data_IF_349071135988
#
_entry.id   IF_349071135988
#
_cell.length_a   1.000
_cell.length_b   1.000
_cell.length_c   1.000
_cell.angle_alpha   90.00
_cell.angle_beta   90.00
_cell.angle_gamma   90.00
#
_symmetry.space_group_name_H-M   'P 1'
#
loop_
_entity.id
_entity.type
_entity.pdbx_description
1 polymer ?
#
# COMPACT_ATOMS: atom_id res chain seq x y z
N UNK A 1 -16.04 14.33 -2.98
CA UNK A 1 -14.57 14.54 -3.66
C UNK A 1 -14.77 13.46 -4.57
N UNK A 2 -14.89 14.63 -5.81
CA UNK A 2 -14.77 14.17 -7.28
C UNK A 2 -13.39 13.87 -7.97
N UNK A 3 -13.20 12.51 -8.00
CA UNK A 3 -12.48 11.54 -9.07
C UNK A 3 -11.54 10.52 -8.30
N UNK A 4 -12.19 10.26 -7.71
CA UNK A 4 -11.75 8.72 -6.81
C UNK A 4 -12.30 7.64 -7.72
N UNK A 5 -13.62 7.64 -8.79
CA UNK A 5 -13.39 6.60 -9.64
C UNK A 5 -12.56 6.13 -10.48
N UNK A 6 -11.48 7.39 -10.44
CA UNK A 6 -9.91 6.95 -11.36
C UNK A 6 -9.05 6.29 -10.96
N UNK A 7 -9.05 6.41 -9.25
CA UNK A 7 -7.94 5.97 -8.05
C UNK A 7 -8.73 4.28 -8.01
N UNK A 8 -7.19 4.08 -8.90
CA UNK A 8 -6.75 2.12 -8.82
C UNK A 8 -5.24 2.04 -8.49
N UNK A 9 -4.93 0.95 -7.99
CA UNK A 9 -3.74 0.04 -7.98
C UNK A 9 -3.51 -1.15 -9.02
N UNK A 10 -2.67 -0.18 -9.92
CA UNK A 10 -2.31 -0.79 -11.20
C UNK A 10 -1.60 -1.97 -11.22
N UNK A 11 -0.66 -1.95 -10.28
CA UNK A 11 0.55 -2.63 -10.04
C UNK A 11 1.00 -3.17 -8.57
N UNK A 12 1.23 -3.99 -8.24
CA UNK A 12 1.84 -4.22 -6.93
C UNK A 12 2.91 -5.39 -7.30
N UNK A 13 3.95 -5.13 -6.60
CA UNK A 13 5.35 -6.02 -6.84
C UNK A 13 6.13 -6.11 -5.26
N UNK A 14 6.75 -7.21 -5.25
CA UNK A 14 7.54 -7.51 -3.86
C UNK A 14 9.27 -8.06 -4.44
N UNK A 15 9.88 -7.05 -4.09
CA UNK A 15 11.33 -7.16 -4.12
C UNK A 15 11.82 -7.58 -2.85
N UNK A 16 12.79 -9.23 -2.69
CA UNK A 16 13.81 -8.89 -1.80
C UNK A 16 15.26 -8.07 -2.24
N UNK A 17 15.54 -7.15 -1.45
CA UNK A 17 16.61 -6.58 -2.18
C UNK A 17 18.02 -7.06 -2.14
N UNK A 18 17.60 -8.35 -1.30
CA UNK A 18 19.59 -9.37 -1.49
C UNK A 18 18.38 -10.63 -1.11
N UNK A 19 19.84 -11.74 -0.85
CA UNK A 19 19.96 -12.93 -0.58
C UNK A 19 19.90 -13.11 0.75
N UNK A 20 20.35 -12.61 1.89
CA UNK A 20 20.15 -12.29 3.16
C UNK A 20 19.02 -12.64 4.25
N UNK A 21 19.07 -13.30 5.03
CA UNK A 21 17.80 -13.15 5.80
C UNK A 21 17.99 -12.12 6.93
N UNK A 22 17.05 -11.18 7.19
CA UNK A 22 17.16 -10.56 8.07
C UNK A 22 16.83 -9.18 7.56
N UNK A 23 16.93 -8.63 5.87
CA UNK A 23 17.18 -7.64 5.20
C UNK A 23 14.98 -7.27 5.31
N UNK A 24 14.97 -5.70 4.97
CA UNK A 24 13.63 -5.56 4.86
C UNK A 24 13.42 -6.09 3.15
N UNK A 25 11.68 -6.63 3.32
CA UNK A 25 11.06 -6.95 2.07
C UNK A 25 10.62 -5.78 1.60
N UNK A 26 10.85 -5.26 0.40
CA UNK A 26 10.16 -3.88 -0.14
C UNK A 26 9.20 -4.42 -1.35
N UNK A 27 8.06 -3.65 -0.77
CA UNK A 27 6.44 -3.64 -1.83
C UNK A 27 7.11 -2.09 -2.18
N UNK A 28 6.68 -2.58 -3.89
CA UNK A 28 6.50 -0.98 -5.01
C UNK A 28 4.93 -1.59 -5.39
N UNK A 29 4.49 -0.29 -5.25
CA UNK A 29 2.55 -0.08 -6.09
C UNK A 29 3.08 1.17 -6.91
N UNK A 30 2.62 0.66 -8.06
CA UNK A 30 2.01 1.82 -9.05
C UNK A 30 0.78 2.10 -8.72
N UNK A 31 0.13 3.04 -8.84
CA UNK A 31 -1.09 3.91 -8.72
C UNK A 31 -1.47 4.76 -9.54
N UNK A 32 -2.51 4.46 -10.48
CA UNK A 32 -3.11 5.69 -10.69
C UNK A 32 -4.24 6.63 -9.64
N UNK A 33 -4.15 7.49 -9.54
CA UNK A 33 -4.93 8.56 -8.27
C UNK A 33 -5.83 9.64 -9.73
N UNK A 34 -5.99 9.76 -10.78
CA UNK A 34 -6.87 10.96 -11.81
C UNK A 34 -6.51 11.77 -11.16
N UNK A 35 -7.41 12.76 -11.34
CA UNK A 35 -7.36 14.59 -10.67
C UNK A 35 -6.46 14.10 -8.90
N UNK A 36 -6.72 13.20 -7.91
CA UNK A 36 -6.13 13.80 -6.87
C UNK A 36 -4.34 13.68 -6.69
N UNK A 37 -3.94 14.41 -5.80
CA UNK A 37 -2.52 14.59 -5.59
C UNK A 37 -1.94 13.58 -4.41
N UNK A 38 -0.76 13.22 -4.64
CA UNK A 38 -0.23 12.56 -3.80
C UNK A 38 -0.61 12.61 -2.39
N UNK A 39 -0.95 13.57 -1.91
CA UNK A 39 -1.05 14.39 -0.42
C UNK A 39 -2.29 14.23 -0.45
N UNK A 40 -3.69 13.56 -0.84
CA UNK A 40 -4.77 13.62 -0.60
C UNK A 40 -5.03 12.13 -0.32
N UNK A 41 -4.08 11.32 -0.66
CA UNK A 41 -4.51 10.14 0.08
C UNK A 41 -3.33 9.52 0.33
N UNK A 42 -3.27 8.30 1.48
CA UNK A 42 -2.77 7.80 2.13
C UNK A 42 -2.86 5.99 0.78
N UNK A 43 -1.24 5.82 0.56
CA UNK A 43 -0.98 4.40 -0.35
C UNK A 43 -0.34 3.59 1.07
N UNK A 44 -0.69 2.48 1.14
CA UNK A 44 -0.59 1.42 2.75
C UNK A 44 -0.25 0.21 2.12
N UNK A 45 0.55 -0.20 2.36
CA UNK A 45 0.73 -1.97 2.34
C UNK A 45 0.45 -2.38 3.64
N UNK A 46 -1.00 -3.55 3.80
CA UNK A 46 -1.11 -4.18 4.49
C UNK A 46 -0.18 -5.52 4.20
N UNK A 47 0.16 -6.27 5.62
CA UNK A 47 1.24 -7.42 5.84
C UNK A 47 0.62 -8.09 7.05
N UNK A 48 1.05 -9.11 7.05
CA UNK A 48 0.85 -9.99 8.07
C UNK A 48 1.06 -11.62 7.90
N UNK A 49 0.66 -12.28 8.71
CA UNK A 49 0.70 -13.99 9.12
C UNK A 49 -0.52 -14.22 7.80
N UNK A 50 -0.54 -15.08 6.44
CA UNK A 50 -1.39 -15.56 5.70
C UNK A 50 -1.96 -17.22 7.01
N UNK A 51 -3.32 -17.21 6.75
CA UNK A 51 -3.63 -18.87 7.27
C UNK A 51 -3.93 -19.35 6.13
N UNK A 52 -3.87 -21.15 5.95
CA UNK A 52 -4.16 -22.25 5.50
C UNK A 52 -4.84 -21.62 4.41
N UNK A 53 -5.77 -20.60 4.57
CA UNK A 53 -6.99 -20.06 3.72
C UNK A 53 -5.95 -18.70 3.21
N UNK A 54 -4.99 -18.19 3.14
CA UNK A 54 -4.29 -17.11 2.72
C UNK A 54 -5.36 -15.80 2.84
N UNK A 55 -5.77 -16.48 4.27
CA UNK A 55 -6.38 -14.95 5.00
C UNK A 55 -5.59 -14.64 5.89
N UNK A 56 -4.98 -13.03 5.98
CA UNK A 56 -4.25 -12.08 6.58
C UNK A 56 -4.71 -12.00 8.08
N UNK A 57 -4.26 -12.48 8.83
CA UNK A 57 -4.02 -12.36 10.15
C UNK A 57 -3.59 -11.22 11.06
N UNK A 58 -3.75 -10.34 12.20
CA UNK A 58 -3.31 -9.96 12.80
C UNK A 58 -2.48 -8.49 11.50
N UNK A 59 -3.22 -8.32 10.82
CA UNK A 59 -2.41 -7.81 9.39
C UNK A 59 -2.27 -6.53 10.12
N UNK A 60 -0.91 -5.61 9.87
CA UNK A 60 -0.83 -4.48 10.06
C UNK A 60 -0.66 -3.37 9.00
N UNK A 61 -0.49 -2.06 8.70
CA UNK A 61 -0.49 -1.06 7.52
C UNK A 61 0.41 0.20 7.81
N UNK A 62 1.30 -0.23 7.00
CA UNK A 62 2.49 0.78 6.95
C UNK A 62 2.32 1.58 5.44
N UNK A 63 2.27 3.02 5.75
CA UNK A 63 2.25 3.65 5.31
C UNK A 63 3.28 3.85 3.79
N UNK A 64 3.09 4.19 2.42
CA UNK A 64 4.11 3.82 1.76
C UNK A 64 4.62 5.20 0.95
N UNK A 65 6.36 5.53 1.16
CA UNK A 65 6.67 6.88 0.61
C UNK A 65 6.28 7.06 -0.92
N UNK A 66 5.67 8.23 -1.06
CA UNK A 66 5.70 8.29 -2.98
C UNK A 66 6.96 8.74 -3.43
N UNK A 67 7.19 7.88 -4.29
CA UNK A 67 8.76 8.10 -4.98
C UNK A 67 8.66 9.38 -6.05
N UNK A 68 7.63 8.91 -7.16
CA UNK A 68 8.20 9.55 -8.65
C UNK A 68 5.76 9.48 -9.22
N UNK A 69 6.40 10.36 -9.95
CA UNK A 69 4.79 10.52 -11.04
C UNK A 69 5.37 10.56 -12.42
N UNK A 70 4.86 9.36 -13.25
CA UNK A 70 5.08 9.28 -14.67
C UNK A 70 3.67 9.30 -15.08
N UNK A 71 3.58 9.58 -16.59
CA UNK A 71 2.46 9.89 -17.58
C UNK A 71 0.87 9.07 -16.33
N UNK A 72 0.71 9.98 -15.41
CA UNK A 72 -0.36 10.09 -14.41
C UNK A 72 -0.32 8.32 -13.35
N UNK A 73 1.08 7.74 -13.62
CA UNK A 73 1.22 6.84 -12.75
C UNK A 73 2.01 7.08 -11.22
N UNK A 74 1.97 6.62 -10.65
CA UNK A 74 2.77 7.15 -8.93
C UNK A 74 3.13 6.08 -8.42
N UNK A 75 4.01 6.01 -8.43
CA UNK A 75 5.33 5.19 -7.81
C UNK A 75 5.10 5.15 -6.19
N UNK A 76 5.06 4.23 -5.82
CA UNK A 76 5.04 4.01 -3.70
C UNK A 76 6.26 2.92 -3.74
N UNK A 77 6.87 2.95 -2.18
CA UNK A 77 7.59 2.42 -1.65
C UNK A 77 7.20 2.02 -0.70
N UNK A 78 7.52 1.04 0.16
CA UNK A 78 7.53 0.51 1.86
C UNK A 78 8.48 -0.63 1.65
N UNK A 79 8.86 -0.63 3.02
CA UNK A 79 10.06 -1.65 3.93
C UNK A 79 9.18 -2.61 5.05
N UNK A 80 9.09 -3.78 4.92
CA UNK A 80 8.44 -4.45 5.36
C UNK A 80 9.39 -5.54 6.42
N UNK A 81 9.10 -5.13 7.49
CA UNK A 81 9.78 -5.62 8.59
C UNK A 81 9.79 -7.73 8.53
N UNK A 82 10.23 -8.15 7.29
CA UNK A 82 9.64 -9.58 7.59
C UNK A 82 10.96 -10.35 8.06
N UNK A 83 10.67 -10.44 9.77
CA UNK A 83 11.56 -10.72 10.71
C UNK A 83 10.91 -12.34 10.82
N UNK A 84 10.04 -13.25 10.39
CA UNK A 84 9.74 -14.21 10.93
C UNK A 84 9.77 -15.00 9.84
N UNK A 85 10.18 -16.45 10.15
CA UNK A 85 10.19 -17.50 8.85
C UNK A 85 8.51 -17.82 8.80
N UNK A 86 7.77 -17.66 7.88
CA UNK A 86 6.68 -18.44 7.64
C UNK A 86 5.87 -18.11 6.53
N UNK A 87 4.62 -18.44 5.94
CA UNK A 87 3.92 -17.46 5.13
C UNK A 87 3.27 -16.46 5.28
N UNK A 88 3.97 -15.43 4.79
CA UNK A 88 3.43 -13.53 5.01
C UNK A 88 2.74 -13.59 3.83
N UNK A 89 1.49 -12.78 4.25
CA UNK A 89 1.12 -11.89 2.67
C UNK A 89 1.25 -10.90 2.69
N UNK A 90 0.90 -9.75 1.89
CA UNK A 90 0.98 -8.67 1.52
C UNK A 90 0.03 -7.79 0.67
N UNK A 91 -0.95 -6.87 0.96
CA UNK A 91 -1.68 -6.17 -0.29
C UNK A 91 -1.36 -4.58 -0.01
N UNK A 92 -2.04 -3.82 -1.10
CA UNK A 92 -1.85 -2.77 -1.07
C UNK A 92 -3.47 -2.05 -1.34
N UNK A 93 -3.64 -1.20 -0.42
CA UNK A 93 -4.65 -0.33 -0.55
C UNK A 93 -4.78 1.17 -0.46
N UNK A 94 -5.54 2.03 -1.26
CA UNK A 94 -5.30 3.22 -1.09
C UNK A 94 -6.36 3.89 -0.34
N UNK A 95 -6.30 4.97 0.57
CA UNK A 95 -7.38 5.42 1.14
C UNK A 95 -7.57 6.83 0.77
N UNK A 96 -8.84 8.06 1.31
CA UNK A 96 -8.87 9.55 0.91
C UNK A 96 -7.51 10.00 2.38
N UNK A 97 -6.99 10.73 1.91
CA UNK A 97 -6.08 11.27 3.22
C UNK A 97 -6.34 13.00 3.22
N UNK A 98 -6.87 13.69 4.19
CA UNK A 98 -6.90 15.32 4.50
C UNK A 98 -6.43 15.72 5.31
N UNK A 99 -5.38 16.63 5.41
CA UNK A 99 -4.39 17.07 6.47
C UNK A 99 -5.38 17.57 7.86
N UNK A 100 -6.46 18.26 7.86
CA UNK A 100 -7.59 18.33 8.59
C UNK A 100 -8.36 17.96 8.92
N UNK A 101 -8.27 16.61 8.85
CA UNK A 101 -8.72 15.29 8.94
C UNK A 101 -8.34 14.59 10.03
N UNK A 102 -9.08 14.73 11.29
CA UNK A 102 -8.46 13.89 12.63
C UNK A 102 -8.85 13.05 12.99
N UNK A 103 -10.17 12.25 12.10
CA UNK A 103 -10.84 11.15 12.20
C UNK A 103 -11.05 10.31 10.98
N UNK A 104 -10.55 8.97 10.25
CA UNK A 104 -11.05 8.51 9.39
C UNK A 104 -12.19 8.10 9.60
N UNK A 105 -13.44 9.31 9.59
CA UNK A 105 -14.49 9.25 9.58
C UNK A 105 -14.73 8.53 8.21
N UNK A 106 -15.77 7.66 7.98
CA UNK A 106 -16.63 7.11 6.63
C UNK A 106 -15.52 6.87 5.25
N UNK A 107 -14.61 6.29 5.34
CA UNK A 107 -13.93 5.03 4.70
C UNK A 107 -14.93 4.27 4.02
N UNK A 108 -15.70 4.69 3.27
CA UNK A 108 -16.98 3.94 2.61
C UNK A 108 -15.64 3.51 1.22
N UNK A 109 -14.54 4.29 0.69
CA UNK A 109 -13.74 4.36 -0.47
C UNK A 109 -12.28 3.47 -0.42
N UNK A 110 -12.59 2.40 0.33
CA UNK A 110 -11.37 1.80 0.07
C UNK A 110 -11.17 1.02 -1.10
N UNK A 111 -10.06 1.36 -2.21
CA UNK A 111 -9.24 0.21 -2.94
C UNK A 111 -8.30 -0.70 -2.52
N UNK A 112 -8.49 -1.96 -3.23
CA UNK A 112 -7.64 -3.09 -3.15
C UNK A 112 -7.48 -3.15 -4.24
N UNK A 113 -5.87 -3.63 -4.60
CA UNK A 113 -5.14 -4.74 -4.97
C UNK A 113 -5.71 -5.77 -5.54
#
# INVERSE_FOLDING_TARGET
MNGWNEVRVEHVSGRSTTTRVGEPFEVLATVRLGPLAPGDVRVQVYHGHVDARAQLEAAEAIDMEHLEERDGLHRYRAALPIGESGRHGYTVRVIPHHPSVMVPQELTEIRWA
#
